data_IF_882799234626
#
_entry.id   IF_882799234626
#
_cell.length_a   1.000
_cell.length_b   1.000
_cell.length_c   1.000
_cell.angle_alpha   90.00
_cell.angle_beta   90.00
_cell.angle_gamma   90.00
#
_symmetry.space_group_name_H-M   'P 1'
#
loop_
_entity.id
_entity.type
_entity.pdbx_description
1 polymer ?
#
# COMPACT_ATOMS: atom_id res chain seq x y z
N UNK A 1 -31.18 -8.33 2.42
CA UNK A 1 -29.99 -8.50 1.81
C UNK A 1 -29.14 -7.14 1.22
N UNK A 2 -29.45 -6.80 0.88
CA UNK A 2 -28.63 -5.28 -0.20
C UNK A 2 -27.77 -4.38 0.58
N UNK A 3 -28.06 -4.38 1.71
CA UNK A 3 -27.58 -3.33 3.16
C UNK A 3 -26.12 -4.64 3.84
N UNK A 4 -26.33 -5.84 3.97
CA UNK A 4 -25.36 -6.92 4.33
C UNK A 4 -24.53 -6.93 3.30
N UNK A 5 -24.55 -7.12 2.24
CA UNK A 5 -23.61 -6.88 1.05
C UNK A 5 -22.81 -5.95 0.86
N UNK A 6 -23.47 -4.44 0.36
CA UNK A 6 -22.78 -3.06 0.88
C UNK A 6 -22.12 -3.08 1.54
N UNK A 7 -22.05 -3.37 2.73
CA UNK A 7 -21.08 -3.53 4.02
C UNK A 7 -20.21 -4.43 3.91
N UNK A 8 -20.14 -5.66 3.52
CA UNK A 8 -19.35 -6.42 3.07
C UNK A 8 -18.33 -6.00 1.87
N UNK A 9 -18.81 -5.18 1.19
CA UNK A 9 -17.76 -4.91 0.07
C UNK A 9 -16.85 -3.70 0.57
N UNK A 10 -18.04 -2.74 1.69
CA UNK A 10 -16.95 -1.99 2.36
C UNK A 10 -15.81 -2.46 2.81
N UNK A 11 -15.99 -3.00 3.59
CA UNK A 11 -15.15 -4.32 4.92
C UNK A 11 -13.80 -4.17 3.74
N UNK A 12 -14.44 -5.28 2.87
CA UNK A 12 -13.35 -6.17 2.04
C UNK A 12 -12.38 -4.75 1.10
N UNK A 13 -13.02 -3.55 0.65
CA UNK A 13 -12.26 -2.56 0.22
C UNK A 13 -11.00 -2.20 0.79
N UNK A 14 -11.32 -1.96 2.33
CA UNK A 14 -10.28 -2.09 3.25
C UNK A 14 -9.23 -2.69 3.16
N UNK A 15 -9.58 -4.22 3.42
CA UNK A 15 -8.26 -4.87 3.44
C UNK A 15 -7.66 -5.38 1.65
N UNK A 16 -8.39 -4.93 1.13
CA UNK A 16 -7.96 -4.61 -0.60
C UNK A 16 -6.57 -4.05 -0.38
N UNK A 17 -6.05 -2.92 0.50
CA UNK A 17 -5.40 -2.03 0.53
C UNK A 17 -3.82 -2.69 1.31
N UNK A 18 -4.03 -3.72 2.15
CA UNK A 18 -3.37 -4.55 2.21
C UNK A 18 -2.80 -5.83 1.49
N UNK A 19 -1.34 -5.79 1.78
CA UNK A 19 -0.05 -6.72 1.00
C UNK A 19 0.14 -7.28 1.64
N UNK A 20 -0.19 -9.09 1.21
CA UNK A 20 0.83 -9.99 2.50
C UNK A 20 2.38 -9.91 2.30
N UNK A 21 3.25 -9.38 1.68
CA UNK A 21 4.80 -9.30 1.60
C UNK A 21 4.74 -8.20 2.88
N UNK A 22 3.74 -6.78 2.94
CA UNK A 22 4.36 -5.52 3.43
C UNK A 22 4.85 -4.92 3.20
N UNK A 23 5.46 -4.09 4.29
CA UNK A 23 6.74 -3.38 3.63
C UNK A 23 7.91 -3.64 3.59
N UNK A 24 8.82 -3.11 2.73
CA UNK A 24 10.48 -3.96 2.87
C UNK A 24 10.72 -3.43 4.29
N UNK A 25 11.77 -3.99 4.94
CA UNK A 25 12.09 -4.26 6.14
C UNK A 25 11.43 -4.22 7.52
N UNK A 26 9.83 -3.93 7.17
CA UNK A 26 8.93 -3.94 8.28
C UNK A 26 7.46 -4.65 7.78
N UNK A 27 8.08 -6.02 7.75
CA UNK A 27 7.10 -7.25 7.28
C UNK A 27 5.56 -7.06 8.16
N UNK A 28 5.34 -6.72 9.15
CA UNK A 28 4.61 -6.89 9.59
C UNK A 28 3.44 -5.34 9.64
N UNK A 29 3.70 -4.34 8.98
CA UNK A 29 2.89 -3.40 8.46
C UNK A 29 2.98 -3.83 6.88
N UNK A 30 1.77 -4.38 6.89
CA UNK A 30 0.62 -4.34 6.14
C UNK A 30 -0.19 -3.70 4.67
N UNK A 31 -0.45 -2.71 5.46
CA UNK A 31 -1.11 -1.72 5.06
C UNK A 31 -0.07 -0.83 3.81
N UNK A 32 -0.83 -0.86 2.29
CA UNK A 32 0.46 0.16 1.73
C UNK A 32 -0.07 1.88 1.35
N UNK A 33 -1.35 1.70 2.17
CA UNK A 33 -1.52 3.69 1.76
C UNK A 33 -1.13 4.22 2.87
N UNK A 34 -1.31 3.67 4.04
CA UNK A 34 -0.81 4.41 5.09
C UNK A 34 -0.17 3.26 6.25
N UNK A 35 0.38 4.03 7.25
CA UNK A 35 1.17 3.62 7.93
C UNK A 35 2.50 4.15 8.41
N UNK A 36 2.77 3.77 9.75
CA UNK A 36 4.08 5.05 10.83
C UNK A 36 5.06 5.24 9.93
N UNK A 37 6.04 6.39 9.61
CA UNK A 37 6.98 6.59 9.32
C UNK A 37 8.10 5.72 9.91
N UNK A 38 9.23 5.79 8.94
CA UNK A 38 10.50 5.05 9.62
C UNK A 38 11.46 6.07 10.76
N UNK A 39 11.41 7.24 10.95
CA UNK A 39 11.88 8.27 11.35
C UNK A 39 10.55 8.89 12.46
N UNK A 40 9.83 8.36 12.81
CA UNK A 40 8.68 9.14 13.67
C UNK A 40 7.55 8.00 13.46
N UNK A 41 7.12 6.87 14.48
CA UNK A 41 6.24 6.08 14.67
C UNK A 41 4.76 6.94 15.33
N UNK A 42 5.44 8.36 15.51
CA UNK A 42 4.05 9.23 15.77
C UNK A 42 3.72 9.67 14.93
N UNK A 43 4.28 10.27 14.00
CA UNK A 43 4.34 10.51 12.16
C UNK A 43 3.41 9.60 11.67
N UNK A 44 2.16 9.68 11.17
CA UNK A 44 1.59 8.74 9.80
C UNK A 44 2.12 9.15 8.80
N UNK A 45 2.60 8.39 7.58
CA UNK A 45 3.04 8.80 6.71
C UNK A 45 1.85 8.06 5.51
N UNK A 46 1.39 8.89 4.39
CA UNK A 46 1.10 7.93 2.90
C UNK A 46 2.24 7.50 2.13
N UNK A 47 1.62 6.04 2.18
CA UNK A 47 2.72 5.77 0.67
C UNK A 47 3.89 5.67 1.43
N UNK A 48 4.07 5.13 2.97
CA UNK A 48 5.67 4.48 3.39
C UNK A 48 6.98 3.84 2.73
N UNK A 49 5.94 2.74 1.72
CA UNK A 49 6.88 1.79 1.10
C UNK A 49 6.83 2.76 0.08
N UNK A 50 6.58 3.93 -0.59
CA UNK A 50 7.30 4.39 -1.64
C UNK A 50 8.19 5.36 -1.46
N UNK A 51 7.87 6.56 -0.09
CA UNK A 51 8.64 7.31 0.42
C UNK A 51 9.90 6.72 0.81
N UNK A 52 9.90 5.80 1.57
CA UNK A 52 10.96 4.64 1.94
C UNK A 52 12.18 4.83 1.03
N UNK A 53 11.43 4.46 -0.43
CA UNK A 53 12.33 3.36 -1.51
C UNK A 53 12.84 5.38 -1.96
N UNK A 54 11.80 6.25 -2.09
CA UNK A 54 12.60 7.23 -2.91
C UNK A 54 13.61 8.14 -1.92
N UNK A 55 13.52 7.74 -0.17
CA UNK A 55 14.61 7.93 0.60
C UNK A 55 15.75 7.90 0.19
N UNK A 56 15.67 6.49 0.06
CA UNK A 56 16.95 5.46 0.04
C UNK A 56 17.50 5.52 -2.02
N UNK A 57 16.68 5.79 -2.50
CA UNK A 57 17.20 6.10 -4.23
C UNK A 57 18.24 7.51 -4.13
N UNK A 58 17.44 8.66 -3.52
CA UNK A 58 18.30 9.64 -3.55
C UNK A 58 19.76 9.65 -2.57
N UNK A 59 19.47 8.62 -1.67
CA UNK A 59 21.11 8.49 -0.88
C UNK A 59 22.01 8.09 -2.08
N UNK A 60 21.37 6.71 -2.55
CA UNK A 60 22.08 5.72 -3.54
C UNK A 60 22.40 6.13 -4.77
N UNK A 61 21.21 7.00 -5.21
CA UNK A 61 21.56 7.44 -6.59
C UNK A 61 21.75 6.42 -8.02
N UNK A 62 21.77 5.46 -7.65
CA UNK A 62 21.92 4.33 -8.80
C UNK A 62 20.73 3.95 -9.68
N UNK A 63 20.89 3.67 -10.75
CA UNK A 63 19.64 3.05 -11.22
C UNK A 63 18.63 1.97 -10.10
N UNK A 64 19.46 0.95 -10.13
CA UNK A 64 18.88 -0.02 -9.42
C UNK A 64 18.02 0.40 -7.91
N UNK A 65 18.27 1.56 -7.28
CA UNK A 65 17.93 2.11 -6.15
C UNK A 65 15.97 2.44 -6.89
N UNK A 66 16.51 3.38 -8.37
CA UNK A 66 15.18 4.00 -9.19
C UNK A 66 14.41 3.17 -9.33
N UNK A 67 14.77 1.81 -9.63
CA UNK A 67 13.69 0.57 -9.91
C UNK A 67 13.12 -0.27 -8.74
N UNK A 68 13.61 -0.37 -7.36
CA UNK A 68 13.17 0.19 -6.61
C UNK A 68 11.55 1.07 -5.54
N UNK A 69 12.05 2.04 -6.48
CA UNK A 69 11.06 2.80 -6.23
C UNK A 69 9.61 3.01 -7.62
N UNK A 70 10.07 2.30 -8.50
CA UNK A 70 8.92 2.01 -9.73
C UNK A 70 8.10 0.85 -9.12
N UNK A 71 8.94 -0.19 -8.40
CA UNK A 71 8.27 -1.39 -7.76
C UNK A 71 7.37 -1.50 -6.72
N UNK A 72 7.46 -0.10 -5.91
CA UNK A 72 6.45 0.34 -4.94
C UNK A 72 5.36 0.94 -5.45
N UNK A 73 5.67 1.80 -5.96
CA UNK A 73 4.50 2.37 -7.28
C UNK A 73 3.64 1.63 -7.69
N UNK A 74 4.38 0.29 -8.37
CA UNK A 74 3.64 -0.47 -9.12
C UNK A 74 2.70 -1.36 -7.75
N UNK A 75 3.24 -1.53 -6.36
CA UNK A 75 2.41 -2.44 -5.47
C UNK A 75 1.22 -1.28 -5.26
N UNK A 76 0.85 0.01 -4.81
CA UNK A 76 0.21 0.78 -4.93
C UNK A 76 -0.43 0.99 -5.72
N UNK A 77 -0.29 0.91 -6.69
CA UNK A 77 -0.94 1.13 -7.79
C UNK A 77 -1.96 -0.25 -7.93
N UNK A 78 -1.46 -1.37 -8.07
CA UNK A 78 -2.34 -2.94 -7.77
C UNK A 78 -3.55 -2.78 -6.76
N UNK A 79 -2.83 -2.38 -5.37
CA UNK A 79 -3.82 -2.15 -4.46
C UNK A 79 -5.20 -1.43 -4.46
N UNK A 80 -4.95 -0.51 -4.84
CA UNK A 80 -6.04 0.85 -5.60
C UNK A 80 -6.63 0.36 -6.42
N UNK A 81 -6.25 -0.52 -7.69
CA UNK A 81 -6.99 -1.17 -8.78
C UNK A 81 -7.90 -1.77 -7.90
N UNK A 82 -7.40 -2.85 -6.90
CA UNK A 82 -8.25 -4.45 -6.39
C UNK A 82 -9.25 -3.74 -5.65
N UNK A 83 -8.74 -2.32 -4.25
CA UNK A 83 -9.97 -2.26 -3.71
C UNK A 83 -11.16 -1.45 -4.64
N UNK A 84 -10.97 -0.82 -5.36
CA UNK A 84 -11.71 0.01 -6.87
C UNK A 84 -12.23 -1.60 -7.30
N UNK A 85 -12.31 -2.33 -7.57
CA UNK A 85 -12.89 -3.53 -8.58
C UNK A 85 -13.74 -4.11 -6.89
N UNK A 86 -13.42 -4.11 -6.09
CA UNK A 86 -13.80 -4.92 -4.27
C UNK A 86 -15.45 -3.79 -4.55
N UNK A 87 -15.05 -2.59 -4.77
CA UNK A 87 -16.17 -1.33 -4.20
C UNK A 87 -17.06 -1.77 -5.58
N UNK A 88 -16.71 -1.85 -6.59
CA UNK A 88 -17.68 -2.15 -7.76
C UNK A 88 -18.19 -3.13 -8.30
N UNK A 89 -17.94 -4.37 -6.73
CA UNK A 89 -18.58 -5.50 -6.93
C UNK A 89 -18.43 -6.45 -8.23
N UNK A 90 -17.04 -6.61 -8.64
CA UNK A 90 -16.63 -7.36 -9.89
C UNK A 90 -15.55 -8.35 -9.27
N UNK A 91 -14.93 -8.12 -8.07
CA UNK A 91 -14.44 -9.70 -7.47
C UNK A 91 -14.71 -9.12 -5.91
N UNK A 92 -15.49 -10.54 -5.55
CA UNK A 92 -16.43 -10.97 -4.50
C UNK A 92 -15.73 -11.78 -3.77
#
# INVERSE_FOLDING_TARGET
>A
MKVRELNDRLMMAERAFTDRDGLSSRSWYKHLIYGPSRHDDYGSKSFPGVDDAIEEAKKLNTAESWRSVQHEVWRVSRVIRHASLVLCGQLT
#
